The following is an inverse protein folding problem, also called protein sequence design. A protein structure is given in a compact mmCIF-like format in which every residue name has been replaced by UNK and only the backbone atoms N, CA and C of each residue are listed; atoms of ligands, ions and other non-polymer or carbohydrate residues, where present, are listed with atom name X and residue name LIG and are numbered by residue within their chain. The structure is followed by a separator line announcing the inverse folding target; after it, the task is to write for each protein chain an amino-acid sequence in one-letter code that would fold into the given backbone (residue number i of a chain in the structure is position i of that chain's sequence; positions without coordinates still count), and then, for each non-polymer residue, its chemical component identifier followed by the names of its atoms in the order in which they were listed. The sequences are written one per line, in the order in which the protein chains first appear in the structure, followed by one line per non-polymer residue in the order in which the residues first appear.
data_IF_474484076010
#
_entry.id   IF_474484076010
#
_cell.length_a   1.000
_cell.length_b   1.000
_cell.length_c   1.000
_cell.angle_alpha   90.00
_cell.angle_beta   90.00
_cell.angle_gamma   90.00
#
_symmetry.space_group_name_H-M   'P 1'
#
loop_
_entity.id
_entity.type
_entity.pdbx_description
1 polymer ?
#
# COMPACT_ATOMS: atom_id res chain seq x y z
N UNK A 1 -16.71 1.47 -17.47
CA UNK A 1 -16.62 3.12 -17.77
C UNK A 1 -16.05 3.63 -18.93
N UNK A 2 -16.14 5.21 -19.28
CA UNK A 2 -15.37 5.33 -20.96
C UNK A 2 -13.98 5.30 -20.65
N UNK A 3 -13.25 5.08 -22.05
CA UNK A 3 -11.76 4.83 -21.62
C UNK A 3 -11.18 6.48 -20.93
N UNK A 4 -11.91 7.49 -21.65
CA UNK A 4 -11.24 8.73 -21.52
C UNK A 4 -11.15 9.66 -19.82
N UNK A 5 -12.54 9.02 -19.28
CA UNK A 5 -13.14 8.88 -17.74
C UNK A 5 -12.02 8.34 -16.90
N UNK A 6 -11.67 7.08 -17.28
CA UNK A 6 -10.62 5.94 -16.59
C UNK A 6 -8.87 6.87 -16.58
N UNK A 7 -8.38 7.07 -17.87
CA UNK A 7 -7.72 8.08 -18.11
C UNK A 7 -7.00 8.98 -16.87
N UNK A 8 -8.54 10.08 -16.98
CA UNK A 8 -8.54 11.10 -16.11
C UNK A 8 -8.52 10.62 -14.49
N UNK A 9 -9.21 9.49 -14.15
CA UNK A 9 -9.31 9.36 -13.09
C UNK A 9 -7.44 8.68 -12.21
N UNK A 10 -7.24 8.27 -13.68
CA UNK A 10 -5.57 7.54 -13.74
C UNK A 10 -4.98 8.52 -13.38
N UNK A 11 -4.44 9.65 -14.18
CA UNK A 11 -3.89 10.96 -14.06
C UNK A 11 -4.07 11.83 -12.68
N UNK A 12 -5.57 11.75 -12.41
CA UNK A 12 -5.54 12.59 -11.33
C UNK A 12 -4.97 11.80 -9.56
N UNK A 13 -4.95 10.95 -9.58
CA UNK A 13 -4.71 9.22 -8.81
C UNK A 13 -3.25 9.52 -8.53
N UNK A 14 -2.36 9.76 -9.60
CA UNK A 14 -1.14 9.53 -10.13
C UNK A 14 -0.26 10.90 -9.12
N UNK A 15 -0.66 11.81 -9.74
CA UNK A 15 -0.11 13.62 -9.71
C UNK A 15 0.14 13.73 -8.08
N UNK A 16 1.72 14.01 -7.75
CA UNK A 16 2.96 14.23 -8.40
C UNK A 16 3.24 12.99 -8.92
N UNK A 17 3.45 11.81 -8.81
CA UNK A 17 3.66 10.72 -8.59
C UNK A 17 3.88 9.97 -10.18
N UNK A 18 4.82 9.43 -10.56
CA UNK A 18 4.90 9.18 -12.08
C UNK A 18 4.56 7.75 -12.31
N UNK A 19 4.18 6.85 -11.10
CA UNK A 19 3.54 5.92 -11.24
C UNK A 19 2.21 6.14 -10.22
N UNK A 20 1.52 4.28 -10.42
CA UNK A 20 0.53 4.82 -9.73
C UNK A 20 0.70 3.71 -8.53
N UNK A 21 1.80 2.75 -8.19
CA UNK A 21 2.27 1.87 -7.28
C UNK A 21 3.13 2.80 -6.03
N UNK A 22 3.80 4.23 -6.62
CA UNK A 22 4.40 5.11 -5.80
C UNK A 22 3.06 5.83 -5.46
N UNK A 23 1.83 6.71 -6.16
CA UNK A 23 1.12 7.24 -5.63
C UNK A 23 0.55 6.57 -3.83
N UNK A 24 0.77 5.44 -4.30
CA UNK A 24 -0.24 4.09 -3.41
C UNK A 24 0.86 4.10 -2.22
N UNK A 25 1.76 3.88 -2.74
CA UNK A 25 3.13 3.73 -1.28
C UNK A 25 3.16 5.08 -0.66
N UNK A 26 3.42 6.23 -1.28
CA UNK A 26 3.78 7.56 -0.63
C UNK A 26 2.24 7.82 0.31
N UNK A 27 1.31 7.66 0.00
CA UNK A 27 -0.09 7.56 0.94
C UNK A 27 -0.35 6.62 2.45
N UNK A 28 0.66 5.16 2.33
CA UNK A 28 0.92 4.88 3.44
C UNK A 28 0.97 5.34 4.63
N UNK A 29 0.17 5.12 6.07
CA UNK A 29 -0.02 6.34 7.32
C UNK A 29 -0.41 7.30 6.57
N UNK A 30 -1.21 7.74 5.48
CA UNK A 30 -1.56 9.20 5.36
C UNK A 30 -3.20 9.23 6.25
N UNK A 31 -3.15 10.22 6.99
CA UNK A 31 -5.02 10.56 6.99
C UNK A 31 -5.81 11.20 5.59
N UNK A 32 -6.74 11.40 5.87
CA UNK A 32 -6.91 12.28 4.86
C UNK A 32 -7.37 11.94 3.18
N UNK A 33 -6.86 11.12 2.95
CA UNK A 33 -7.36 10.45 1.74
C UNK A 33 -8.41 10.12 1.50
N UNK A 34 -9.83 10.28 1.75
CA UNK A 34 -10.44 9.80 1.29
C UNK A 34 -11.65 10.20 0.08
N UNK A 35 -11.40 10.88 -0.95
CA UNK A 35 -11.56 11.60 -1.89
C UNK A 35 -10.32 11.01 -2.80
N UNK A 36 -9.25 10.88 -2.35
CA UNK A 36 -8.12 9.57 -2.93
C UNK A 36 -8.47 8.33 -3.48
N UNK A 37 -9.49 7.58 -1.99
CA UNK A 37 -9.96 6.56 -2.24
C UNK A 37 -10.75 5.89 -2.79
N UNK A 38 -12.00 7.28 -2.73
CA UNK A 38 -13.14 7.12 -3.85
C UNK A 38 -12.30 7.17 -5.20
N UNK A 39 -11.58 7.99 -5.82
CA UNK A 39 -11.62 7.48 -6.91
C UNK A 39 -10.62 6.25 -7.62
N UNK A 40 -9.94 5.74 -6.45
CA UNK A 40 -9.30 4.16 -6.64
C UNK A 40 -10.45 3.73 -6.74
N UNK A 41 -11.61 3.43 -6.02
CA UNK A 41 -12.55 2.45 -5.84
C UNK A 41 -13.55 2.95 -7.35
N UNK A 42 -13.09 3.84 -7.88
CA UNK A 42 -14.11 4.31 -9.47
C UNK A 42 -13.46 3.88 -10.22
N UNK A 43 -11.73 3.79 -10.35
CA UNK A 43 -10.67 3.62 -11.16
C UNK A 43 -11.09 1.92 -11.07
N UNK A 44 -11.04 1.21 -10.01
CA UNK A 44 -11.47 -0.26 -10.32
C UNK A 44 -12.83 -0.75 -10.22
N UNK A 45 -13.38 0.08 -10.69
CA UNK A 45 -14.99 -0.38 -10.94
C UNK A 45 -15.63 -0.71 -10.02
N UNK A 46 -15.70 -0.86 -8.44
CA UNK A 46 -15.95 -1.32 -7.04
C UNK A 46 -17.31 -1.01 -6.53
N UNK A 47 -17.96 -1.46 -5.76
CA UNK A 47 -19.55 -0.86 -5.79
C UNK A 47 -18.71 0.16 -4.47
N UNK A 48 -19.47 0.90 -4.24
CA UNK A 48 -19.29 2.45 -3.25
C UNK A 48 -19.35 1.59 -2.05
N UNK A 49 -18.29 2.48 -1.41
CA UNK A 49 -17.96 1.66 0.06
C UNK A 49 -17.28 0.73 0.36
N UNK A 50 -16.64 -0.07 -0.94
CA UNK A 50 -16.00 -1.35 -0.50
C UNK A 50 -14.67 -1.05 -0.21
N UNK A 51 -13.77 -0.12 0.01
CA UNK A 51 -12.69 0.87 0.44
C UNK A 51 -12.59 1.36 1.44
N UNK A 52 -13.67 2.40 1.90
CA UNK A 52 -14.01 3.07 2.61
C UNK A 52 -16.07 2.66 3.16
N UNK A 53 -15.72 1.85 3.99
CA UNK A 53 -17.16 1.45 4.71
C UNK A 53 -17.77 2.49 5.63
N UNK A 54 -19.09 2.22 5.46
CA UNK A 54 -20.10 3.11 6.40
C UNK A 54 -19.42 2.41 7.93
N UNK A 55 -19.76 1.01 7.93
CA UNK A 55 -19.69 0.99 9.32
C UNK A 55 -18.23 0.30 9.19
N UNK A 56 -17.83 0.59 10.63
CA UNK A 56 -16.29 1.30 11.20
C UNK A 56 -15.78 -0.56 11.35
N UNK A 57 -14.74 -0.80 11.13
CA UNK A 57 -14.35 -1.58 11.72
C UNK A 57 -12.29 -1.50 12.07
N UNK A 58 -11.95 -1.78 13.33
CA UNK A 58 -10.50 -1.88 13.10
C UNK A 58 -9.53 -1.83 12.02
N UNK A 59 -9.70 -2.67 11.32
CA UNK A 59 -8.96 -2.70 10.25
C UNK A 59 -9.77 -3.44 8.96
N UNK A 60 -9.91 -2.78 8.02
CA UNK A 60 -10.84 -3.74 6.61
C UNK A 60 -9.67 -3.69 5.29
N UNK A 61 -9.41 -4.96 5.20
CA UNK A 61 -9.09 -5.47 4.16
C UNK A 61 -9.80 -5.59 2.58
N UNK A 62 -9.05 -4.52 1.61
CA UNK A 62 -9.42 -4.82 0.51
C UNK A 62 -8.39 -5.32 -0.46
N UNK A 63 -8.98 -6.70 -0.63
CA UNK A 63 -8.13 -7.53 -1.98
C UNK A 63 -8.68 -7.28 -3.55
N UNK A 64 -8.04 -6.85 -4.44
CA UNK A 64 -8.06 -6.46 -5.86
C UNK A 64 -7.50 -7.63 -6.68
N UNK A 65 -8.02 -8.56 -6.41
CA UNK A 65 -7.18 -9.97 -6.62
C UNK A 65 -6.78 -10.05 -8.17
N UNK A 66 -7.41 -9.39 -8.76
CA UNK A 66 -7.72 -9.63 -10.34
C UNK A 66 -6.19 -8.64 -10.95
N UNK A 67 -5.69 -7.46 -9.65
CA UNK A 67 -5.00 -6.70 -10.60
C UNK A 67 -3.35 -6.89 -9.76
N UNK A 68 -3.53 -7.99 -8.62
CA UNK A 68 -2.37 -8.02 -7.71
C UNK A 68 -2.01 -7.04 -6.85
N UNK A 69 -3.35 -6.39 -6.21
CA UNK A 69 -3.40 -5.07 -5.32
C UNK A 69 -3.94 -5.44 -3.94
N UNK A 70 -3.43 -5.67 -2.70
CA UNK A 70 -4.00 -6.00 -1.46
C UNK A 70 -3.65 -4.41 -0.51
N UNK A 71 -5.22 -3.44 -0.48
CA UNK A 71 -4.88 -2.62 0.73
C UNK A 71 -5.23 -2.59 1.94
N UNK A 72 -4.73 -2.27 3.15
CA UNK A 72 -5.29 -2.49 4.59
C UNK A 72 -5.54 -1.17 4.87
N UNK A 73 -6.79 -0.61 5.20
CA UNK A 73 -6.86 0.34 6.07
C UNK A 73 -7.29 0.35 7.74
N UNK A 74 -7.66 1.26 8.23
CA UNK A 74 -7.94 1.53 9.41
C UNK A 74 -8.72 2.62 9.70
N UNK A 75 -9.17 3.02 10.97
CA UNK A 75 -9.87 4.17 11.11
C UNK A 75 -9.51 4.14 12.87
N UNK A 76 -8.77 5.19 13.57
CA UNK A 76 -8.14 5.50 14.76
C UNK A 76 -9.65 5.64 15.43
N UNK A 77 -10.88 5.81 15.24
CA UNK A 77 -12.11 6.21 16.44
C UNK A 77 -13.03 4.87 16.19
N UNK A 78 -12.83 3.87 16.00
CA UNK A 78 -13.63 2.81 15.74
C UNK A 78 -14.16 1.58 17.22
N UNK A 79 -13.14 2.08 17.64
CA UNK A 79 -13.87 1.98 19.22
C UNK A 79 -15.30 2.98 19.81
N UNK A 80 -15.14 4.15 19.30
CA UNK A 80 -15.92 4.75 20.30
C UNK A 80 -16.89 5.36 19.46
N UNK A 81 -17.05 4.81 17.98
CA UNK A 81 -18.38 5.10 16.80
C UNK A 81 -18.48 4.38 16.24
N UNK A 82 -19.78 3.78 15.86
CA UNK A 82 -20.05 2.80 14.71
C UNK A 82 -19.91 3.66 13.23
N UNK A 83 -19.74 4.65 13.04
CA UNK A 83 -19.38 5.65 12.18
C UNK A 83 -18.29 6.44 12.30
N UNK A 84 -17.28 6.47 11.30
CA UNK A 84 -16.55 6.95 11.24
C UNK A 84 -16.76 8.28 10.34
N UNK A 85 -15.56 9.22 11.09
CA UNK A 85 -15.33 10.79 10.03
C UNK A 85 -14.23 10.12 8.77
N UNK A 86 -14.89 10.60 7.31
CA UNK A 86 -14.24 9.83 6.16
C UNK A 86 -12.98 10.76 5.99
N UNK A 87 -12.44 11.48 6.85
CA UNK A 87 -11.33 11.92 6.63
C UNK A 87 -10.25 11.47 7.54
N UNK A 88 -10.60 10.56 8.02
CA UNK A 88 -9.87 10.03 9.21
C UNK A 88 -9.68 8.44 9.10
N UNK A 89 -9.83 8.01 7.67
CA UNK A 89 -9.10 6.99 7.21
C UNK A 89 -7.97 6.61 7.01
N UNK A 90 -6.61 5.89 7.27
CA UNK A 90 -5.66 5.66 6.69
C UNK A 90 -5.32 4.22 6.39
N UNK A 91 -4.51 4.90 5.27
CA UNK A 91 -3.94 3.24 4.65
C UNK A 91 -3.00 3.02 5.47
N UNK A 92 -3.04 1.76 5.96
CA UNK A 92 -2.10 1.11 7.08
C UNK A 92 -0.42 0.59 5.88
N UNK A 93 -1.17 0.09 4.91
CA UNK A 93 -0.48 -1.03 4.01
C UNK A 93 -0.84 -1.35 2.65
N UNK A 94 -0.04 -1.67 1.71
CA UNK A 94 -0.30 -1.70 0.72
C UNK A 94 0.53 -3.01 -0.23
N UNK A 95 0.00 -3.95 -0.48
CA UNK A 95 0.92 -4.96 -0.89
C UNK A 95 0.66 -5.40 -2.63
N UNK A 96 1.67 -5.58 -3.42
CA UNK A 96 1.59 -5.93 -4.77
C UNK A 96 2.05 -7.00 -4.86
N UNK A 97 1.77 -8.21 -5.77
CA UNK A 97 1.80 -9.11 -6.06
C UNK A 97 2.33 -9.08 -7.47
N UNK A 98 3.72 -10.04 -7.55
CA UNK A 98 3.91 -9.69 -9.31
C UNK A 98 4.09 -11.34 -9.93
N UNK A 99 3.97 -12.47 -9.39
CA UNK A 99 4.29 -13.81 -9.80
C UNK A 99 3.33 -14.63 -10.09
N UNK A 100 1.61 -14.17 -9.76
CA UNK A 100 0.79 -14.65 -9.81
C UNK A 100 0.28 -14.45 -11.37
N UNK A 101 -1.22 -15.29 -11.45
CA UNK A 101 -2.11 -15.29 -12.90
C UNK A 101 -2.79 -13.86 -12.99
N UNK A 102 -3.35 -13.11 -11.88
CA UNK A 102 -3.86 -11.83 -11.57
C UNK A 102 -3.04 -10.78 -10.83
N UNK A 103 -1.34 -10.84 -11.68
CA UNK A 103 -0.33 -9.61 -10.83
C UNK A 103 -0.51 -8.40 -11.19
N UNK A 104 0.11 -7.40 -10.05
CA UNK A 104 -0.27 -6.23 -10.99
C UNK A 104 0.98 -6.01 -12.31
N UNK A 105 0.07 -5.52 -12.74
CA UNK A 105 0.18 -5.33 -14.51
C UNK A 105 0.97 -4.14 -14.70
N UNK A 106 1.15 -3.24 -13.94
CA UNK A 106 1.74 -1.86 -13.85
C UNK A 106 3.21 -1.88 -13.19
N UNK A 107 3.26 -0.52 -13.04
CA UNK A 107 4.84 -0.69 -13.00
C UNK A 107 5.38 -0.44 -11.49
N UNK A 108 6.26 -1.46 -10.89
CA UNK A 108 6.75 -1.73 -9.38
C UNK A 108 6.53 0.39 -8.76
N UNK A 109 6.59 -0.29 -7.59
CA UNK A 109 7.29 1.41 -6.69
C UNK A 109 8.50 1.43 -6.69
N UNK A 110 8.96 2.58 -6.71
CA UNK A 110 10.48 2.60 -6.18
C UNK A 110 11.28 2.48 -7.41
N UNK A 111 10.85 2.31 -8.57
CA UNK A 111 11.64 2.22 -9.69
C UNK A 111 12.16 0.60 -9.78
N UNK A 112 11.93 -0.35 -9.28
CA UNK A 112 12.23 -1.70 -8.81
C UNK A 112 11.98 -2.36 -9.95
N UNK A 113 12.53 -3.27 -10.46
CA UNK A 113 12.80 -4.24 -11.86
C UNK A 113 12.54 -5.65 -11.32
N UNK A 114 11.19 -5.52 -11.41
CA UNK A 114 10.29 -7.11 -10.59
C UNK A 114 11.59 -8.38 -11.36
N UNK A 115 11.87 -8.35 -12.29
CA UNK A 115 12.34 -9.44 -13.19
C UNK A 115 13.75 -9.79 -13.02
N UNK A 116 14.19 -8.89 -12.83
CA UNK A 116 16.12 -8.72 -12.87
C UNK A 116 16.07 -8.11 -11.28
N UNK A 117 15.91 -7.29 -10.31
CA UNK A 117 16.15 -7.03 -9.19
C UNK A 117 17.00 -8.58 -8.28
N UNK A 118 18.09 -8.61 -7.82
CA UNK A 118 18.78 -8.48 -6.60
C UNK A 118 19.28 -7.96 -5.45
N UNK A 119 20.00 -8.77 -4.68
CA UNK A 119 20.05 -8.54 -3.38
C UNK A 119 21.07 -7.51 -3.06
N UNK A 120 22.09 -7.13 -4.13
CA UNK A 120 23.12 -5.77 -4.63
C UNK A 120 22.10 -4.75 -5.14
N UNK A 121 21.21 -4.59 -5.92
CA UNK A 121 20.77 -3.91 -6.68
C UNK A 121 19.50 -3.10 -6.30
N UNK A 122 18.97 -3.41 -5.13
CA UNK A 122 17.54 -3.19 -4.57
C UNK A 122 18.05 -2.37 -3.35
N UNK A 123 19.67 -2.82 -3.07
CA UNK A 123 19.90 -1.64 -1.63
C UNK A 123 20.27 -0.22 -2.48
N UNK A 124 20.56 0.32 -3.88
CA UNK A 124 20.83 0.83 -3.95
C UNK A 124 19.51 2.18 -4.31
N UNK A 125 18.47 0.98 -4.38
CA UNK A 125 17.32 1.59 -4.19
C UNK A 125 16.15 2.19 -3.43
N UNK A 126 16.24 1.08 -2.47
CA UNK A 126 15.51 1.54 -1.46
C UNK A 126 16.18 2.15 0.15
N UNK A 127 17.09 1.43 -0.04
CA UNK A 127 17.89 1.48 1.51
C UNK A 127 18.84 0.72 2.35
N UNK A 128 20.17 1.14 2.60
CA UNK A 128 21.37 0.35 3.35
C UNK A 128 20.63 0.08 4.73
N UNK A 129 19.81 0.41 5.12
CA UNK A 129 19.35 -0.31 6.41
C UNK A 129 18.51 -0.85 6.03
N UNK A 130 18.63 -2.79 6.07
CA UNK A 130 17.89 -3.56 6.21
C UNK A 130 18.01 -4.67 7.15
N UNK A 131 16.94 -6.08 7.20
CA UNK A 131 17.00 -7.28 7.55
C UNK A 131 18.05 -7.99 6.53
N UNK A 132 18.63 -9.29 7.73
CA UNK A 132 18.97 -10.63 6.86
C UNK A 132 17.66 -11.14 6.15
N UNK A 133 17.88 -12.48 4.84
CA UNK A 133 16.64 -12.43 3.97
C UNK A 133 16.25 -13.71 5.32
N UNK A 134 14.97 -14.18 5.34
CA UNK A 134 14.63 -15.12 6.13
C UNK A 134 14.21 -16.56 5.34
N UNK A 135 13.84 -17.18 6.09
CA UNK A 135 13.62 -18.85 5.50
C UNK A 135 12.15 -19.14 4.22
N UNK A 136 11.45 -17.70 4.63
CA UNK A 136 10.51 -17.65 3.20
C UNK A 136 11.17 -16.50 2.26
N UNK A 137 12.05 -16.21 1.80
CA UNK A 137 12.95 -15.35 1.42
C UNK A 137 12.18 -13.93 1.62
N UNK A 138 11.96 -13.42 2.63
CA UNK A 138 11.51 -12.35 3.32
C UNK A 138 12.74 -11.50 3.16
N UNK A 139 12.83 -9.76 3.07
CA UNK A 139 13.81 -8.95 3.51
C UNK A 139 12.66 -7.76 3.76
N UNK A 140 13.43 -6.81 4.89
CA UNK A 140 13.19 -5.88 4.83
C UNK A 140 13.87 -4.48 4.70
N UNK A 141 13.38 -3.75 3.93
CA UNK A 141 14.09 -2.20 4.19
C UNK A 141 13.67 -1.18 4.65
N UNK A 142 14.49 -0.75 5.63
CA UNK A 142 13.58 0.63 6.23
C UNK A 142 14.23 1.97 5.16
N UNK A 143 13.07 3.17 5.18
CA UNK A 143 12.73 3.72 4.54
C UNK A 143 13.49 5.18 5.45
N UNK A 144 14.28 6.39 4.77
CA UNK A 144 14.37 7.75 5.72
C UNK A 144 13.10 8.33 6.54
N UNK A 145 11.56 8.21 5.78
CA UNK A 145 10.53 9.04 6.30
C UNK A 145 9.80 7.98 6.94
N UNK A 146 10.22 6.56 7.40
CA UNK A 146 9.68 5.67 8.46
C UNK A 146 8.47 4.62 7.91
N UNK A 147 8.63 4.73 6.25
CA UNK A 147 8.15 3.50 5.55
C UNK A 147 8.93 2.11 5.69
N UNK A 148 8.48 1.05 5.82
CA UNK A 148 9.45 0.21 5.72
C UNK A 148 8.71 -1.14 4.28
N UNK A 149 9.82 -1.16 3.54
CA UNK A 149 9.52 -2.04 2.06
C UNK A 149 10.00 -3.31 2.14
N UNK A 150 8.83 -4.43 2.91
CA UNK A 150 9.08 -6.10 2.63
C UNK A 150 9.08 -6.50 1.57
N UNK A 151 10.53 -6.79 1.39
CA UNK A 151 10.75 -7.75 -0.15
C UNK A 151 10.42 -9.16 -0.51
N UNK A 152 9.20 -10.02 -1.23
CA UNK A 152 9.29 -11.37 -1.22
C UNK A 152 10.17 -11.33 -2.34
N UNK A 153 11.49 -12.19 -2.57
CA UNK A 153 11.83 -12.70 -3.43
C UNK A 153 11.58 -13.88 -4.09
N UNK A 154 11.64 -13.91 -5.69
CA UNK A 154 10.94 -15.15 -6.39
C UNK A 154 12.45 -16.56 -6.14
N UNK A 155 11.28 -17.66 -5.37
CA UNK A 155 12.36 -18.83 -5.06
C UNK A 155 12.75 -19.56 -6.40
N UNK A 156 11.83 -19.28 -7.58
CA UNK A 156 12.02 -20.60 -8.49
C UNK A 156 13.32 -20.20 -9.14
N UNK A 157 13.31 -18.47 -9.56
CA UNK A 157 14.37 -17.50 -10.83
C UNK A 157 15.81 -17.30 -10.06
N UNK A 158 15.68 -17.28 -8.29
CA UNK A 158 17.07 -17.01 -7.46
C UNK A 158 17.42 -15.72 -8.16
N UNK A 159 16.50 -14.60 -8.47
CA UNK A 159 16.44 -13.56 -8.39
C UNK A 159 14.91 -12.88 -8.83
N UNK A 160 14.64 -11.38 -8.71
CA UNK A 160 13.41 -11.25 -8.89
C UNK A 160 12.80 -11.26 -7.69
N UNK A 161 11.33 -10.33 -7.72
CA UNK A 161 10.61 -10.03 -7.08
C UNK A 161 9.57 -10.68 -6.94
N UNK A 162 8.62 -11.31 -5.76
CA UNK A 162 7.56 -11.90 -5.56
C UNK A 162 6.43 -10.82 -5.51
N UNK A 163 6.64 -10.72 -4.46
CA UNK A 163 5.37 -9.42 -3.85
C UNK A 163 6.15 -7.81 -2.92
N UNK A 164 5.84 -6.94 -2.74
CA UNK A 164 6.01 -5.93 -2.32
C UNK A 164 5.22 -5.57 -1.04
N UNK A 165 5.87 -5.31 0.09
CA UNK A 165 4.59 -4.69 1.23
C UNK A 165 4.94 -3.14 1.89
N UNK A 166 4.69 -2.77 1.77
CA UNK A 166 4.33 -1.29 2.29
C UNK A 166 3.61 -1.26 3.41
N UNK A 167 4.20 -0.58 4.28
CA UNK A 167 4.10 -0.15 5.48
C UNK A 167 4.75 1.07 6.50
N UNK A 168 4.05 1.39 7.36
CA UNK A 168 4.96 2.75 7.93
C UNK A 168 5.04 2.52 9.63
N UNK A 169 6.09 2.65 9.95
CA UNK A 169 6.37 2.51 11.23
C UNK A 169 5.70 4.05 12.04
N UNK A 170 5.05 3.34 13.39
CA UNK A 170 4.42 4.16 14.20
C UNK A 170 3.20 5.09 13.75
N UNK A 171 2.26 4.47 12.73
CA UNK A 171 1.11 4.60 12.42
C UNK A 171 0.03 4.61 13.62
N UNK A 172 0.38 4.03 14.08
CA UNK A 172 -0.50 4.26 15.44
C UNK A 172 0.10 4.55 16.73
N UNK A 173 0.45 5.37 16.79
CA UNK A 173 0.64 5.96 18.43
C UNK A 173 -0.12 5.79 19.02
N UNK A 174 -0.55 4.98 19.62
CA UNK A 174 -1.86 4.95 20.59
C UNK A 174 -1.88 6.34 20.99
N UNK A 175 -3.20 7.32 21.25
CA UNK A 175 -3.56 8.45 22.30
C UNK A 175 -3.24 8.06 23.56
N UNK A 176 -1.99 8.13 24.02
CA UNK A 176 -2.46 7.87 26.11
C UNK A 176 -2.81 9.26 25.94
N UNK A 177 -4.29 8.99 26.92
CA UNK A 177 -5.24 10.05 27.99
C UNK A 177 -4.01 10.09 28.56
N UNK A 178 -4.18 11.34 28.94
CA UNK A 178 -3.39 12.12 30.28
C UNK A 178 -3.77 11.74 31.62
N UNK A 179 -2.46 10.98 32.03
CA UNK A 179 -2.65 10.27 33.15
C UNK A 179 -3.92 10.90 34.40
N UNK A 180 -5.27 11.08 34.64
CA UNK A 180 -5.42 11.90 35.65
C UNK A 180 -4.75 12.35 36.67
N UNK A 181 -4.34 13.90 36.89
CA UNK A 181 -3.89 13.92 38.35
C UNK A 181 -5.21 14.08 39.44
#
# INVERSE_FOLDING_TARGET
MDKTQREIIMQTLMEPFPTLAEAICIRVGCHNIYNWLLRLEQLYELSPHTICPELLKKQHRVVLAQEGLTLTLSHPHVIYVPRGDKERWCLESAEFEFVQTNSWKTEAPFSLDIQSESLTSIQTKLSDDFTDITDDLRQSYYLDDGRVVEVTWNDKLGKGIQRILVVRLGVDIEFELPESE
#
